data_IF_628070975479
#
_entry.id   IF_628070975479
#
_cell.length_a   1.000
_cell.length_b   1.000
_cell.length_c   1.000
_cell.angle_alpha   90.00
_cell.angle_beta   90.00
_cell.angle_gamma   90.00
#
_symmetry.space_group_name_H-M   'P 1'
#
loop_
_entity.id
_entity.type
_entity.pdbx_description
1 polymer ?
#
# COMPACT_ATOMS: atom_id res chain seq x y z
N UNK A 1 -14.74 -5.57 13.82
CA UNK A 1 -13.96 -6.64 13.44
C UNK A 1 -12.48 -5.99 13.64
N UNK A 2 -11.38 -6.37 14.48
CA UNK A 2 -9.83 -5.65 14.58
C UNK A 2 -9.51 -5.78 13.01
N UNK A 3 -8.58 -4.45 12.92
CA UNK A 3 -7.78 -4.42 11.93
C UNK A 3 -6.54 -5.09 12.04
N UNK A 4 -6.28 -6.40 10.68
CA UNK A 4 -5.20 -6.89 10.91
C UNK A 4 -3.94 -5.94 9.87
N UNK A 5 -2.70 -5.96 10.44
CA UNK A 5 -1.92 -5.18 9.57
C UNK A 5 -0.56 -6.72 10.09
N UNK A 6 0.47 -7.13 8.72
CA UNK A 6 1.52 -7.43 8.99
C UNK A 6 3.03 -7.07 9.24
N UNK A 7 2.72 -5.59 8.33
CA UNK A 7 3.96 -4.63 8.75
C UNK A 7 3.38 -3.82 8.06
N UNK A 8 4.00 -2.69 8.56
CA UNK A 8 3.95 -1.19 8.34
C UNK A 8 4.40 -1.38 6.94
N UNK A 9 3.65 -0.26 5.98
CA UNK A 9 4.60 -0.23 4.71
C UNK A 9 4.63 1.36 3.78
N UNK A 10 4.89 2.18 3.08
CA UNK A 10 5.04 3.18 2.67
C UNK A 10 4.27 3.50 2.27
N UNK A 11 2.85 4.32 1.90
CA UNK A 11 1.99 4.57 1.66
C UNK A 11 0.80 3.18 2.08
N UNK A 12 0.79 2.73 2.91
CA UNK A 12 -0.20 1.66 3.65
C UNK A 12 -1.49 2.08 3.87
N UNK A 13 -2.21 1.78 3.79
CA UNK A 13 -3.61 1.88 3.56
C UNK A 13 -4.81 1.66 4.65
N UNK A 14 -3.59 1.22 6.02
CA UNK A 14 -4.71 0.66 7.24
C UNK A 14 -5.37 1.80 7.70
N UNK A 15 -4.82 2.94 8.19
CA UNK A 15 -5.07 4.21 8.68
C UNK A 15 -6.83 4.86 7.78
N UNK A 16 -7.11 4.56 6.24
CA UNK A 16 -7.99 4.93 5.41
C UNK A 16 -8.94 3.69 5.30
N UNK A 17 -8.63 2.27 6.33
CA UNK A 17 -9.80 1.56 5.72
C UNK A 17 -11.33 1.49 6.17
N UNK A 18 -11.23 2.22 7.17
CA UNK A 18 -13.00 2.47 7.20
C UNK A 18 -13.35 3.67 6.14
N UNK A 19 -13.01 4.81 5.54
CA UNK A 19 -12.77 5.18 4.72
C UNK A 19 -13.04 4.31 3.26
N UNK A 20 -11.92 3.50 3.33
CA UNK A 20 -12.34 2.86 1.49
C UNK A 20 -12.68 1.68 1.44
N UNK A 21 -12.80 0.71 2.31
CA UNK A 21 -13.28 -0.33 2.46
C UNK A 21 -14.90 -0.14 2.00
N UNK A 22 -15.92 0.92 2.76
CA UNK A 22 -17.25 0.65 1.88
C UNK A 22 -17.20 1.33 0.60
N UNK A 23 -16.13 2.17 0.08
CA UNK A 23 -16.16 2.38 -1.41
C UNK A 23 -15.87 1.28 -2.62
N UNK A 24 -14.86 -0.20 -2.01
CA UNK A 24 -14.80 -1.07 -2.74
C UNK A 24 -16.01 -2.04 -2.98
N UNK A 25 -16.49 -1.99 -4.64
CA UNK A 25 -17.45 -3.33 -4.89
C UNK A 25 -17.30 -4.64 -4.70
N UNK A 26 -18.10 -5.79 -4.63
CA UNK A 26 -18.18 -6.78 -4.39
C UNK A 26 -17.57 -7.39 -5.97
N UNK A 27 -16.67 -8.10 -5.92
CA UNK A 27 -16.65 -8.94 -6.97
C UNK A 27 -16.37 -10.31 -7.26
N UNK A 28 -16.31 -11.33 -7.70
CA UNK A 28 -15.72 -12.51 -8.65
C UNK A 28 -14.56 -12.63 -7.66
N UNK A 29 -13.44 -11.67 -8.32
CA UNK A 29 -12.42 -11.60 -8.72
C UNK A 29 -12.06 -10.21 -8.25
N UNK A 30 -10.89 -10.65 -6.99
CA UNK A 30 -10.41 -9.29 -6.41
C UNK A 30 -9.13 -9.29 -6.53
N UNK A 31 -7.97 -8.17 -7.13
CA UNK A 31 -6.83 -8.48 -7.63
C UNK A 31 -6.20 -7.00 -7.36
N UNK A 32 -5.25 -7.27 -6.33
CA UNK A 32 -4.26 -5.76 -5.72
C UNK A 32 -2.68 -6.22 -7.01
N UNK A 33 -2.76 -5.60 -7.90
CA UNK A 33 -1.40 -5.25 -8.62
C UNK A 33 -0.41 -4.99 -7.89
N UNK A 34 -0.84 -3.69 -6.83
CA UNK A 34 0.53 -2.87 -5.93
C UNK A 34 0.31 -3.25 -4.30
N UNK A 35 0.12 -4.74 -3.89
CA UNK A 35 -0.40 -4.99 -2.86
C UNK A 35 0.35 -4.55 -1.95
N UNK A 36 1.60 -3.90 -1.30
CA UNK A 36 2.16 -3.85 -0.18
C UNK A 36 2.32 -4.32 0.72
N UNK A 37 1.78 -3.93 1.95
CA UNK A 37 1.52 -4.30 2.78
C UNK A 37 -0.01 -5.28 3.10
N UNK A 38 -0.51 -5.54 1.92
CA UNK A 38 -1.84 -6.33 1.52
C UNK A 38 -2.76 -5.75 2.98
N UNK A 39 -2.96 -4.55 3.03
CA UNK A 39 -3.22 -3.55 3.94
C UNK A 39 -5.18 -4.17 3.97
N UNK A 40 -5.41 -3.85 2.36
CA UNK A 40 -7.37 -3.86 1.56
C UNK A 40 -7.56 -4.92 1.81
N UNK A 41 -6.64 -6.22 1.44
CA UNK A 41 -6.74 -7.24 1.10
C UNK A 41 -7.39 -8.00 2.22
N UNK A 42 -6.34 -8.26 3.42
CA UNK A 42 -6.57 -8.63 4.64
C UNK A 42 -7.54 -8.53 5.07
N UNK A 43 -8.23 -7.08 4.86
CA UNK A 43 -9.47 -6.62 6.02
C UNK A 43 -10.37 -6.25 4.69
N UNK A 44 -10.75 -6.62 3.71
CA UNK A 44 -12.15 -6.50 3.21
C UNK A 44 -12.74 -7.68 3.03
N UNK A 45 -13.61 -7.97 3.00
CA UNK A 45 -14.65 -9.14 2.82
C UNK A 45 -14.36 -9.91 1.79
N UNK A 46 -13.48 -11.32 2.20
CA UNK A 46 -13.12 -12.42 1.36
C UNK A 46 -13.98 -11.99 -0.37
N UNK A 47 -12.72 -12.18 -1.51
CA UNK A 47 -14.32 -12.40 -2.87
C UNK A 47 -13.77 -13.85 -3.03
N UNK A 48 -14.95 -15.02 -3.76
CA UNK A 48 -14.96 -16.09 -4.24
C UNK A 48 -12.96 -16.20 -4.54
N UNK A 49 -12.42 -15.57 -5.31
CA UNK A 49 -10.64 -15.66 -6.41
C UNK A 49 -10.43 -14.20 -5.63
N UNK A 50 -8.99 -14.03 -5.30
CA UNK A 50 -7.82 -13.39 -4.53
C UNK A 50 -6.85 -13.11 -5.07
N UNK A 51 -6.12 -12.42 -5.87
CA UNK A 51 -4.59 -12.50 -5.78
C UNK A 51 -4.27 -11.17 -5.79
N UNK A 52 -2.96 -11.54 -4.91
CA UNK A 52 -1.97 -10.53 -4.42
C UNK A 52 -0.26 -10.36 -5.33
N UNK A 53 -0.61 -9.34 -5.94
CA UNK A 53 0.95 -8.98 -6.08
C UNK A 53 1.63 -7.86 -5.96
N UNK A 54 3.31 -7.86 -6.11
CA UNK A 54 3.62 -6.48 -5.78
C UNK A 54 4.88 -7.22 -6.67
N UNK A 55 5.60 -6.16 -7.41
CA UNK A 55 7.13 -6.12 -7.61
C UNK A 55 8.59 -6.21 -6.57
N UNK A 56 8.21 -5.88 -5.27
CA UNK A 56 9.16 -5.94 -4.42
C UNK A 56 8.79 -7.65 -3.51
N UNK A 57 9.76 -8.55 -4.32
CA UNK A 57 10.48 -9.89 -4.16
C UNK A 57 10.70 -10.52 -2.80
N UNK A 58 11.23 -9.18 -1.85
CA UNK A 58 11.17 -9.18 -0.44
C UNK A 58 10.03 -9.27 0.45
N UNK A 59 8.83 -8.73 -0.52
CA UNK A 59 7.51 -8.40 0.15
C UNK A 59 6.70 -9.86 0.04
N UNK A 60 7.14 -10.51 -1.19
CA UNK A 60 6.03 -11.16 -1.96
C UNK A 60 6.52 -12.69 -1.43
N UNK A 61 8.41 -12.36 -1.34
CA UNK A 61 8.64 -13.57 -0.26
C UNK A 61 8.12 -13.64 1.45
N UNK A 62 7.88 -12.39 1.75
CA UNK A 62 7.55 -12.96 3.37
C UNK A 62 6.05 -13.14 3.28
N UNK A 63 5.56 -12.66 2.67
CA UNK A 63 3.83 -12.95 2.82
C UNK A 63 3.86 -15.00 2.08
N UNK A 64 4.66 -15.58 0.91
CA UNK A 64 4.59 -17.12 0.30
C UNK A 64 5.06 -17.72 1.60
N UNK A 65 6.35 -17.45 2.21
CA UNK A 65 7.02 -17.98 3.33
C UNK A 65 6.11 -17.87 4.46
N UNK A 66 5.54 -16.96 4.96
CA UNK A 66 4.39 -16.61 5.76
C UNK A 66 3.15 -17.79 5.81
N UNK A 67 2.87 -17.91 4.39
CA UNK A 67 1.42 -18.56 4.35
C UNK A 67 2.08 -20.39 4.55
N UNK A 68 3.17 -20.47 3.39
CA UNK A 68 3.58 -21.98 3.48
C UNK A 68 4.10 -22.79 4.51
N UNK A 69 4.96 -21.93 5.22
CA UNK A 69 5.58 -22.05 6.29
C UNK A 69 5.44 -21.48 7.79
N UNK A 70 4.07 -20.98 8.33
CA UNK A 70 3.83 -20.23 9.27
C UNK A 70 4.44 -20.53 10.42
N UNK A 71 4.38 -22.16 10.79
CA UNK A 71 5.22 -22.00 12.27
C UNK A 71 6.35 -22.15 12.27
N UNK A 72 7.52 -22.35 10.95
CA UNK A 72 9.04 -22.00 11.25
C UNK A 72 9.11 -20.75 10.97
N UNK A 73 8.36 -20.34 10.33
CA UNK A 73 8.04 -18.15 10.52
C UNK A 73 7.81 -17.16 11.32
N UNK A 74 6.51 -17.56 12.19
CA UNK A 74 6.65 -17.43 13.54
C UNK A 74 7.55 -18.08 14.36
N UNK A 75 8.03 -19.07 14.27
CA UNK A 75 8.58 -19.07 15.36
C UNK A 75 10.19 -18.58 15.23
N UNK A 76 10.54 -18.43 14.28
CA UNK A 76 12.53 -17.70 13.50
C UNK A 76 11.66 -15.88 14.12
N UNK A 77 11.13 -15.64 13.96
CA UNK A 77 10.32 -14.29 14.19
C UNK A 77 10.44 -13.94 15.92
N UNK A 78 9.26 -14.87 16.54
CA UNK A 78 9.35 -15.11 18.03
C UNK A 78 10.53 -15.12 18.72
N UNK A 79 11.42 -15.81 18.01
CA UNK A 79 12.54 -16.15 19.09
C UNK A 79 13.83 -15.38 18.69
N UNK A 80 13.68 -14.03 17.83
CA UNK A 80 14.68 -13.18 17.54
C UNK A 80 14.60 -11.72 18.37
N UNK A 81 15.79 -11.92 19.14
CA UNK A 81 15.34 -10.69 20.11
C UNK A 81 15.18 -9.52 19.47
N UNK A 82 14.24 -8.54 20.26
CA UNK A 82 14.40 -6.81 19.54
C UNK A 82 15.22 -6.58 20.45
N UNK A 83 16.41 -6.10 18.89
CA UNK A 83 18.13 -5.85 19.24
C UNK A 83 18.43 -4.86 18.19
N UNK A 84 19.29 -3.85 18.66
CA UNK A 84 20.07 -3.45 17.94
C UNK A 84 21.04 -4.42 16.77
N UNK A 85 21.37 -5.34 17.32
CA UNK A 85 22.68 -6.00 16.08
C UNK A 85 21.98 -6.95 15.62
N UNK A 86 20.10 -7.23 15.94
CA UNK A 86 19.02 -7.47 14.66
C UNK A 86 19.25 -7.25 13.93
N UNK A 87 18.58 -5.77 13.92
CA UNK A 87 18.68 -4.75 13.24
C UNK A 87 19.54 -4.19 12.19
N UNK A 88 20.70 -4.20 12.62
CA UNK A 88 22.13 -4.13 11.96
C UNK A 88 21.90 -5.57 10.96
N UNK A 89 22.27 -6.44 11.51
CA UNK A 89 22.48 -7.41 10.47
C UNK A 89 21.25 -7.94 9.52
N UNK A 90 20.20 -7.39 9.91
CA UNK A 90 18.79 -7.31 9.07
C UNK A 90 19.25 -6.54 7.24
N UNK A 91 19.76 -5.43 7.93
CA UNK A 91 20.22 -4.30 6.94
C UNK A 91 21.23 -4.25 6.33
N UNK A 92 22.32 -4.74 6.62
CA UNK A 92 23.89 -4.35 6.31
C UNK A 92 24.38 -5.45 5.76
N UNK A 93 23.82 -6.96 6.51
CA UNK A 93 24.55 -7.96 6.08
C UNK A 93 23.68 -8.67 4.26
N UNK A 94 24.68 -8.87 3.76
CA UNK A 94 24.06 -9.75 2.15
C UNK A 94 23.05 -10.79 2.59
N UNK A 95 22.19 -10.44 1.81
CA UNK A 95 20.85 -11.28 1.74
C UNK A 95 21.17 -12.97 0.54
N UNK A 96 22.25 -12.71 -0.12
CA UNK A 96 22.74 -13.54 -1.00
C UNK A 96 22.52 -14.63 -0.73
N UNK A 97 22.27 -15.99 -1.07
CA UNK A 97 22.53 -17.18 -0.27
C UNK A 97 21.66 -17.76 1.22
N UNK A 98 21.14 -16.74 1.38
CA UNK A 98 20.26 -16.60 2.45
C UNK A 98 18.98 -17.94 1.65
N UNK A 99 18.56 -18.49 3.25
CA UNK A 99 17.45 -19.42 2.47
C UNK A 99 16.05 -18.33 2.70
N UNK A 100 15.08 -18.80 1.74
CA UNK A 100 13.44 -17.83 1.75
C UNK A 100 12.77 -17.14 2.97
N UNK A 101 13.55 -18.31 3.87
CA UNK A 101 13.05 -17.92 5.57
C UNK A 101 13.91 -17.24 6.16
N UNK A 102 15.13 -17.35 5.89
CA UNK A 102 15.84 -15.95 6.47
C UNK A 102 15.64 -14.51 5.94
N UNK A 103 15.60 -14.68 4.88
CA UNK A 103 15.22 -13.43 4.20
C UNK A 103 13.80 -12.75 4.43
N UNK A 104 12.55 -13.57 4.43
CA UNK A 104 11.00 -13.34 5.28
C UNK A 104 11.24 -12.88 6.71
N UNK A 105 12.09 -13.74 7.39
CA UNK A 105 12.47 -13.27 9.39
C UNK A 105 13.44 -11.93 8.79
N UNK A 106 14.41 -11.29 8.44
CA UNK A 106 15.59 -10.11 8.45
C UNK A 106 14.19 -8.95 7.60
N UNK A 107 13.73 -9.63 6.89
CA UNK A 107 12.57 -8.40 6.42
C UNK A 107 11.37 -8.24 7.11
N UNK A 108 10.50 -9.16 8.07
CA UNK A 108 10.13 -8.57 9.28
C UNK A 108 10.77 -7.92 10.51
N UNK A 109 12.11 -8.10 10.33
CA UNK A 109 12.94 -7.09 11.15
C UNK A 109 13.16 -5.73 11.11
N UNK A 110 13.40 -5.64 9.39
CA UNK A 110 13.41 -4.46 9.32
C UNK A 110 12.05 -3.29 9.36
N UNK A 111 10.87 -4.20 9.20
CA UNK A 111 9.78 -4.12 9.34
C UNK A 111 9.09 -3.31 10.21
N UNK A 112 9.83 -4.09 11.70
CA UNK A 112 9.10 -4.34 12.65
C UNK A 112 9.83 -3.62 14.16
N UNK A 113 10.95 -3.68 14.29
CA UNK A 113 12.29 -3.25 14.75
C UNK A 113 12.88 -1.97 14.46
N UNK A 114 12.29 -1.38 13.75
CA UNK A 114 12.42 0.46 13.32
C UNK A 114 11.78 1.14 13.73
N UNK A 115 12.11 2.59 14.28
CA UNK A 115 11.22 3.93 14.67
C UNK A 115 10.27 4.19 14.30
N UNK A 116 10.30 4.23 12.56
CA UNK A 116 8.98 4.31 11.80
C UNK A 116 8.06 3.06 11.50
N UNK A 117 8.65 2.03 11.85
CA UNK A 117 7.52 0.82 11.20
C UNK A 117 7.41 0.27 10.16
N UNK A 118 8.82 1.09 8.97
CA UNK A 118 8.73 0.92 7.52
C UNK A 118 9.93 0.18 7.17
N UNK A 119 10.30 -1.09 6.50
CA UNK A 119 11.14 -2.16 5.67
C UNK A 119 11.81 -1.14 5.03
N UNK A 120 11.58 -0.15 4.19
CA UNK A 120 12.13 0.08 2.80
C UNK A 120 12.83 1.55 3.62
N UNK A 121 13.13 2.19 4.81
CA UNK A 121 13.59 2.98 5.16
C UNK A 121 14.45 2.66 6.35
N UNK A 122 15.02 1.53 6.65
CA UNK A 122 15.43 0.86 7.53
C UNK A 122 16.82 1.03 7.83
N UNK A 123 17.38 1.62 8.45
CA UNK A 123 18.90 1.81 8.85
C UNK A 123 19.50 1.32 9.84
N UNK A 124 20.75 0.71 10.31
CA UNK A 124 20.82 0.44 11.32
C UNK A 124 20.58 1.38 12.54
N UNK A 125 21.03 3.39 12.49
CA UNK A 125 20.85 3.97 13.24
C UNK A 125 18.97 4.36 13.72
N UNK A 126 18.46 3.51 12.94
CA UNK A 126 16.56 3.68 13.34
C UNK A 126 16.02 2.61 14.17
N UNK A 127 16.92 2.03 14.90
CA UNK A 127 16.36 0.56 15.62
C UNK A 127 15.58 1.52 16.81
N UNK A 128 14.25 1.02 17.22
CA UNK A 128 13.55 1.58 18.02
C UNK A 128 13.64 1.29 19.36
N UNK A 129 13.60 2.22 20.46
CA UNK A 129 13.56 2.36 21.96
C UNK A 129 12.82 3.16 22.69
N UNK A 130 12.70 2.61 23.62
CA UNK A 130 11.92 3.50 24.74
C UNK A 130 12.81 3.60 26.06
N UNK A 131 13.25 4.86 26.95
CA UNK A 131 13.71 4.93 28.07
C UNK A 131 12.28 4.65 29.68
N UNK A 132 11.68 5.31 28.96
CA UNK A 132 10.50 5.22 30.05
C UNK A 132 8.47 4.61 29.43
N UNK A 133 8.74 4.38 28.48
CA UNK A 133 7.10 4.44 27.90
C UNK A 133 6.96 2.22 28.15
N UNK A 134 5.93 1.97 29.41
CA UNK A 134 6.09 0.82 29.95
C UNK A 134 4.43 0.25 28.80
N UNK A 135 4.61 -0.79 28.43
CA UNK A 135 3.32 -1.24 28.28
C UNK A 135 3.33 -2.86 28.21
N UNK A 136 2.46 -3.75 29.15
CA UNK A 136 1.87 -4.77 29.76
C UNK A 136 3.66 -5.42 30.35
N UNK A 137 3.94 -4.08 31.31
CA UNK A 137 4.99 -4.66 32.09
C UNK A 137 6.30 -4.52 31.46
N UNK A 138 6.54 -4.37 30.04
CA UNK A 138 7.30 -4.52 29.48
C UNK A 138 7.88 -3.14 28.83
N UNK A 139 9.16 -2.90 28.03
CA UNK A 139 9.41 -1.85 26.69
C UNK A 139 8.77 -1.92 26.04
N UNK A 140 8.24 -0.70 25.63
CA UNK A 140 6.68 -0.26 25.19
C UNK A 140 7.16 -0.85 23.52
N UNK A 141 8.52 -0.76 23.12
CA UNK A 141 8.99 -1.20 21.76
C UNK A 141 8.81 -3.02 21.67
N UNK A 142 9.07 -3.64 22.65
CA UNK A 142 9.03 -4.67 22.75
C UNK A 142 7.50 -5.28 22.82
N UNK A 143 6.81 -4.78 23.06
CA UNK A 143 5.56 -5.14 23.42
C UNK A 143 5.10 -4.88 21.70
N UNK A 144 5.18 -4.07 21.19
CA UNK A 144 4.86 -3.89 19.93
C UNK A 144 4.98 -4.46 18.81
N UNK A 145 6.21 -5.40 18.88
CA UNK A 145 7.20 -6.09 18.25
C UNK A 145 6.37 -7.46 18.94
N UNK A 146 5.80 -8.23 19.87
CA UNK A 146 5.04 -9.03 20.13
C UNK A 146 3.80 -9.17 19.68
N UNK A 147 3.30 -8.66 19.71
CA UNK A 147 1.39 -8.23 19.46
C UNK A 147 1.97 -7.98 17.99
N UNK A 148 2.70 -7.76 17.24
CA UNK A 148 2.49 -7.84 15.39
C UNK A 148 3.33 -9.50 15.56
N UNK A 149 3.63 -10.11 16.32
CA UNK A 149 3.84 -11.61 15.86
C UNK A 149 2.86 -12.17 16.29
N UNK A 150 1.73 -12.07 17.43
CA UNK A 150 0.65 -12.54 17.58
C UNK A 150 -0.30 -12.87 16.71
N UNK A 151 -0.22 -11.87 16.01
CA UNK A 151 -1.17 -11.54 14.81
C UNK A 151 -0.85 -11.69 13.44
N UNK A 152 0.30 -12.32 13.31
CA UNK A 152 0.58 -13.07 11.89
C UNK A 152 -0.18 -14.59 11.59
N UNK A 153 -0.54 -15.28 12.74
CA UNK A 153 -1.61 -16.12 12.61
C UNK A 153 -2.75 -16.20 11.84
N UNK A 154 -3.46 -14.82 12.27
CA UNK A 154 -5.03 -15.08 12.05
C UNK A 154 -4.43 -14.16 10.54
N UNK A 155 -3.58 -13.55 10.03
CA UNK A 155 -3.06 -13.25 8.66
C UNK A 155 -3.01 -14.51 7.72
N UNK A 156 -2.20 -15.77 8.06
CA UNK A 156 -1.80 -17.00 7.63
C UNK A 156 -3.47 -17.49 7.04
N UNK A 157 -4.15 -17.50 8.06
CA UNK A 157 -5.38 -17.91 7.77
C UNK A 157 -6.50 -16.72 6.84
N UNK A 158 -6.16 -15.78 6.41
CA UNK A 158 -6.23 -14.83 5.69
C UNK A 158 -5.69 -15.22 4.47
N UNK A 159 -4.65 -15.49 4.67
CA UNK A 159 -4.00 -15.95 2.71
C UNK A 159 -4.15 -16.98 1.98
N UNK A 160 -4.69 -17.80 3.03
CA UNK A 160 -4.54 -19.52 2.42
C UNK A 160 -5.33 -19.45 1.34
N UNK A 161 -6.51 -18.95 1.13
CA UNK A 161 -7.48 -18.60 -0.16
C UNK A 161 -6.55 -17.49 -1.28
N UNK A 162 -6.00 -17.25 -1.12
CA UNK A 162 -5.35 -15.75 -1.69
C UNK A 162 -4.01 -16.54 -2.78
N UNK A 163 -3.99 -16.18 -4.14
CA UNK A 163 -3.10 -16.09 -5.07
C UNK A 163 -1.92 -15.24 -4.62
N UNK A 164 -0.86 -15.60 -4.66
CA UNK A 164 0.65 -14.74 -4.83
C UNK A 164 1.32 -14.67 -6.11
N UNK A 165 1.26 -13.16 -6.69
CA UNK A 165 2.27 -13.13 -7.63
C UNK A 165 3.09 -12.24 -7.43
N UNK A 166 4.45 -12.78 -8.04
CA UNK A 166 5.55 -11.04 -8.45
C UNK A 166 5.86 -11.22 -9.88
N UNK A 167 5.19 -10.14 -10.35
CA UNK A 167 5.42 -9.41 -11.75
C UNK A 167 5.01 -7.93 -11.95
N UNK A 168 5.23 -7.76 -12.73
CA UNK A 168 5.10 -6.00 -13.20
C UNK A 168 3.22 -6.03 -12.99
N UNK A 169 2.86 -5.00 -12.54
CA UNK A 169 1.47 -4.93 -12.33
C UNK A 169 0.55 -4.77 -13.53
N UNK A 170 1.22 -4.64 -14.89
CA UNK A 170 0.24 -3.86 -15.73
C UNK A 170 0.14 -5.64 -16.59
N UNK A 171 1.11 -6.50 -16.07
CA UNK A 171 1.46 -7.57 -16.72
C UNK A 171 0.04 -8.20 -16.02
N UNK A 172 -0.50 -8.57 -14.75
CA UNK A 172 -0.98 -8.78 -13.59
C UNK A 172 -2.33 -8.06 -14.27
N UNK A 173 -2.77 -6.95 -14.10
CA UNK A 173 -4.07 -6.37 -14.43
C UNK A 173 -4.26 -6.97 -16.11
N UNK A 174 -3.39 -7.29 -17.08
CA UNK A 174 -3.77 -7.79 -18.36
C UNK A 174 -4.51 -9.56 -17.93
N UNK A 175 -3.11 -10.25 -17.37
CA UNK A 175 -4.12 -11.34 -17.07
C UNK A 175 -4.92 -11.56 -16.30
N UNK A 176 -5.26 -10.94 -15.84
CA UNK A 176 -6.61 -11.34 -14.52
C UNK A 176 -7.82 -10.44 -14.79
N UNK A 177 -7.46 -9.77 -16.06
CA UNK A 177 -8.83 -8.13 -16.50
C UNK A 177 -9.63 -9.45 -17.38
N UNK A 178 -11.17 -9.15 -16.98
CA UNK A 178 -12.53 -9.80 -17.29
C UNK A 178 -13.74 -9.20 -16.49
N UNK A 179 -14.87 -9.14 -17.07
CA UNK A 179 -15.63 -8.43 -16.12
C UNK A 179 -16.37 -8.49 -14.92
N UNK A 180 -15.51 -9.28 -14.51
CA UNK A 180 -16.00 -10.02 -12.85
C UNK A 180 -15.04 -9.78 -12.03
N UNK A 181 -13.50 -9.28 -12.95
CA UNK A 181 -12.17 -8.52 -12.22
C UNK A 181 -12.35 -7.04 -11.01
N UNK A 182 -12.26 -7.07 -10.30
CA UNK A 182 -12.01 -5.71 -9.54
C UNK A 182 -10.41 -5.68 -9.02
N UNK A 183 -9.89 -4.22 -9.48
CA UNK A 183 -8.78 -3.98 -9.19
C UNK A 183 -8.63 -2.95 -8.37
N UNK A 184 -8.22 -3.29 -7.41
CA UNK A 184 -7.51 -1.89 -6.46
C UNK A 184 -5.79 -1.98 -6.80
N UNK A 185 -6.41 -0.82 -7.29
CA UNK A 185 -4.52 -0.33 -7.65
C UNK A 185 -4.11 1.02 -6.51
N UNK A 186 -3.09 0.32 -5.67
CA UNK A 186 -2.23 1.78 -5.10
C UNK A 186 -0.87 1.98 -5.48
N UNK A 187 -0.79 2.39 -6.53
CA UNK A 187 0.59 2.75 -7.51
C UNK A 187 1.43 3.74 -6.52
N UNK A 188 2.98 3.58 -6.37
CA UNK A 188 3.82 4.80 -6.34
C UNK A 188 3.66 5.83 -6.78
N UNK A 189 2.46 6.69 -5.44
CA UNK A 189 2.82 8.24 -6.25
C UNK A 189 3.38 9.06 -6.75
N UNK A 190 3.55 9.55 -8.12
CA UNK A 190 4.22 10.93 -8.58
C UNK A 190 4.61 11.81 -7.15
N UNK A 191 6.23 12.06 -7.75
CA UNK A 191 7.03 12.72 -7.24
C UNK A 191 6.53 14.15 -6.38
N UNK A 192 5.26 14.58 -7.04
CA UNK A 192 5.09 16.39 -7.05
C UNK A 192 4.48 15.94 -5.85
N UNK A 193 2.96 14.82 -5.81
CA UNK A 193 2.39 14.59 -5.01
C UNK A 193 3.13 14.24 -3.95
N UNK A 194 4.48 14.16 -3.32
CA UNK A 194 5.26 13.57 -2.05
C UNK A 194 5.72 14.70 -1.56
N UNK A 195 5.88 14.24 -0.24
CA UNK A 195 6.70 15.58 0.43
C UNK A 195 7.85 15.45 1.06
N UNK A 196 8.47 13.66 0.31
CA UNK A 196 9.57 13.10 0.77
C UNK A 196 9.84 12.15 -0.45
N UNK A 197 11.38 12.72 -0.61
CA UNK A 197 11.63 12.40 -2.59
C UNK A 197 12.28 11.14 -2.13
N UNK A 198 12.55 10.39 -1.11
CA UNK A 198 13.62 9.75 -1.44
C UNK A 198 12.92 8.17 -0.60
N UNK A 199 12.52 7.61 -0.72
CA UNK A 199 11.51 7.32 0.30
C UNK A 199 10.86 5.40 -0.52
N UNK A 200 11.25 5.47 -1.37
CA UNK A 200 10.41 4.72 -2.66
C UNK A 200 11.69 3.79 -3.34
N UNK A 201 12.03 2.29 -3.23
CA UNK A 201 12.96 1.96 -3.76
C UNK A 201 12.32 1.33 -5.33
N UNK A 202 11.55 1.59 -5.78
CA UNK A 202 10.51 1.24 -6.81
C UNK A 202 9.92 2.64 -7.64
N UNK A 203 10.22 3.50 -7.79
CA UNK A 203 9.40 4.68 -7.69
C UNK A 203 9.13 4.22 -9.24
N UNK A 204 7.33 5.08 -9.27
CA UNK A 204 6.88 5.24 -10.81
C UNK A 204 7.28 6.58 -11.70
N UNK A 205 7.94 6.81 -12.48
CA UNK A 205 8.05 7.75 -14.01
C UNK A 205 6.50 8.41 -13.97
N UNK A 206 6.61 9.44 -14.33
CA UNK A 206 5.94 9.78 -15.10
C UNK A 206 5.09 9.02 -16.55
N UNK A 207 5.63 8.90 -17.02
CA UNK A 207 5.85 7.56 -18.24
C UNK A 207 5.20 6.36 -17.98
N UNK A 208 5.70 5.48 -17.20
CA UNK A 208 4.95 4.22 -16.09
C UNK A 208 3.44 4.68 -15.75
N UNK A 209 3.33 5.80 -15.22
CA UNK A 209 1.69 6.44 -14.92
C UNK A 209 1.27 6.70 -16.10
N UNK A 210 0.77 7.22 -16.67
CA UNK A 210 0.46 7.36 -18.42
C UNK A 210 0.45 5.77 -18.96
N UNK A 211 1.31 5.32 -18.83
CA UNK A 211 1.03 3.50 -19.58
C UNK A 211 0.13 2.58 -18.80
N UNK A 212 0.28 3.28 -17.44
CA UNK A 212 -0.68 2.33 -16.18
C UNK A 212 -2.01 3.27 -16.35
N UNK A 213 -2.58 3.98 -16.96
CA UNK A 213 -3.54 5.07 -16.65
C UNK A 213 -4.19 4.78 -18.26
N UNK A 214 -3.70 3.84 -19.50
CA UNK A 214 -3.77 3.67 -20.67
C UNK A 214 -4.56 2.34 -20.63
N UNK A 215 -3.68 1.18 -19.99
CA UNK A 215 -4.25 0.21 -19.34
C UNK A 215 -5.64 0.09 -18.55
N UNK A 216 -5.27 0.91 -17.28
CA UNK A 216 -6.82 0.70 -16.57
C UNK A 216 -8.23 1.41 -17.51
N UNK A 217 -7.71 2.51 -18.51
CA UNK A 217 -8.60 2.94 -19.14
C UNK A 217 -9.46 2.30 -19.98
N UNK A 218 -8.71 0.64 -20.26
CA UNK A 218 -9.17 -0.72 -21.38
C UNK A 218 -9.77 -1.66 -20.66
N UNK A 219 -9.27 -1.53 -19.48
CA UNK A 219 -9.58 -2.54 -18.61
C UNK A 219 -11.39 -3.03 -18.87
N UNK A 220 -11.88 -4.16 -19.02
CA UNK A 220 -12.93 -4.80 -18.82
C UNK A 220 -14.09 -4.95 -17.52
N UNK A 221 -12.75 -4.91 -16.40
CA UNK A 221 -13.18 -5.13 -14.82
C UNK A 221 -13.34 -3.55 -14.69
N UNK A 222 -13.87 -3.71 -13.28
CA UNK A 222 -13.67 -2.47 -12.30
C UNK A 222 -12.84 -1.85 -11.81
N UNK A 223 -11.86 -1.12 -11.58
CA UNK A 223 -10.96 -0.34 -11.15
C UNK A 223 -11.19 0.94 -9.73
N UNK A 224 -10.45 0.75 -8.66
CA UNK A 224 -10.19 1.66 -8.27
C UNK A 224 -8.65 2.52 -7.81
N UNK A 225 -8.36 3.41 -8.25
CA UNK A 225 -7.19 3.95 -8.05
C UNK A 225 -7.00 4.57 -7.47
N UNK A 226 -6.45 4.31 -6.25
CA UNK A 226 -5.50 5.31 -5.03
C UNK A 226 -4.50 6.27 -5.13
N UNK A 227 -4.84 7.63 -4.63
CA UNK A 227 -3.61 8.81 -4.54
C UNK A 227 -3.72 9.63 -4.14
N UNK A 228 -3.32 11.25 -4.92
CA UNK A 228 -3.22 12.00 -4.29
C UNK A 228 -3.44 13.00 -5.57
N UNK A 229 -4.41 14.65 -5.40
CA UNK A 229 -4.29 15.27 -6.69
C UNK A 229 -2.98 15.95 -6.70
N UNK A 230 -2.91 16.02 -8.03
CA UNK A 230 -1.86 16.81 -8.99
C UNK A 230 -1.82 16.71 -9.97
N UNK A 231 -1.36 17.18 -11.12
CA UNK A 231 -1.67 17.85 -12.13
C UNK A 231 -1.40 16.73 -13.43
N UNK A 232 -0.43 15.54 -12.97
CA UNK A 232 -0.42 14.37 -13.93
C UNK A 232 -1.80 13.59 -13.99
N UNK A 233 -1.84 13.39 -12.35
CA UNK A 233 -3.25 12.22 -12.15
C UNK A 233 -4.58 12.87 -11.72
N UNK A 234 -4.79 14.21 -11.79
CA UNK A 234 -5.83 14.74 -12.35
C UNK A 234 -5.89 14.75 -14.05
N UNK A 235 -4.72 14.87 -14.80
CA UNK A 235 -5.04 14.98 -16.03
C UNK A 235 -5.40 13.78 -16.54
N UNK A 236 -4.88 12.30 -16.62
CA UNK A 236 -4.92 10.53 -17.08
C UNK A 236 -6.02 10.27 -16.48
N UNK A 237 -7.02 10.72 -15.24
CA UNK A 237 -8.09 10.58 -14.76
C UNK A 237 -9.24 11.22 -14.92
N UNK A 238 -9.01 12.20 -15.74
CA UNK A 238 -10.22 13.54 -15.61
C UNK A 238 -11.57 12.83 -15.94
N UNK A 239 -11.64 11.61 -16.82
CA UNK A 239 -12.94 10.93 -17.23
C UNK A 239 -13.45 10.21 -15.83
N UNK A 240 -12.50 9.89 -15.02
CA UNK A 240 -13.42 9.49 -13.89
C UNK A 240 -13.85 9.57 -13.34
N UNK A 241 -14.60 8.98 -12.00
CA UNK A 241 -15.56 9.55 -10.58
C UNK A 241 -14.30 9.70 -9.59
N UNK A 242 -14.22 10.88 -9.20
CA UNK A 242 -13.60 10.47 -7.91
C UNK A 242 -14.36 10.89 -6.51
N UNK A 243 -13.67 10.23 -5.33
CA UNK A 243 -14.04 10.66 -4.00
C UNK A 243 -12.83 10.98 -3.51
N UNK A 244 -13.03 11.72 -2.56
CA UNK A 244 -11.87 12.31 -1.35
C UNK A 244 -12.13 11.92 -0.51
N UNK A 245 -11.32 11.84 0.72
CA UNK A 245 -11.52 11.08 2.26
C UNK A 245 -11.10 12.79 2.92
N UNK A 246 -11.82 12.51 4.36
CA UNK A 246 -11.82 13.73 5.36
C UNK A 246 -9.85 13.63 5.33
N UNK A 247 -9.51 15.08 5.39
CA UNK A 247 -8.44 15.73 5.33
C UNK A 247 -7.52 14.96 6.75
N UNK A 248 -6.85 14.49 6.51
CA UNK A 248 -5.54 13.86 7.49
C UNK A 248 -4.37 15.00 8.33
N UNK A 249 -3.92 15.29 9.39
CA UNK A 249 -2.83 16.05 9.43
C UNK A 249 -1.76 14.90 9.23
N UNK A 250 -1.03 14.95 8.22
CA UNK A 250 0.22 13.85 8.27
C UNK A 250 1.56 14.64 9.18
N UNK A 251 2.04 13.88 10.27
CA UNK A 251 2.77 14.33 10.81
C UNK A 251 4.13 14.34 10.62
N UNK A 252 4.68 14.00 9.25
CA UNK A 252 5.73 14.16 8.52
C UNK A 252 5.90 15.53 7.85
N UNK A 253 4.80 16.03 7.22
CA UNK A 253 4.76 17.10 6.27
C UNK A 253 4.16 18.35 7.35
N UNK A 254 3.79 18.46 8.13
CA UNK A 254 2.56 19.54 8.71
C UNK A 254 1.64 20.14 8.31
N UNK A 255 1.15 19.66 6.65
CA UNK A 255 0.01 19.63 6.02
C UNK A 255 -0.71 18.77 6.02
N UNK A 256 -2.05 19.24 5.73
CA UNK A 256 -3.26 17.92 5.65
C UNK A 256 -3.16 17.48 4.58
N UNK A 257 -3.22 16.10 4.48
CA UNK A 257 -3.35 15.55 3.30
C UNK A 257 -4.99 14.72 2.80
N UNK A 258 -5.14 14.82 1.76
CA UNK A 258 -6.70 14.04 1.32
C UNK A 258 -6.30 13.23 0.53
N UNK A 259 -6.15 11.76 0.57
CA UNK A 259 -6.37 10.50 -0.35
C UNK A 259 -7.52 10.99 -0.97
N UNK A 260 -7.45 10.50 -2.33
CA UNK A 260 -7.96 10.50 -3.32
C UNK A 260 -8.19 9.12 -4.13
N UNK A 261 -9.33 8.42 -3.98
CA UNK A 261 -10.32 7.34 -5.14
C UNK A 261 -10.46 7.52 -6.03
N UNK A 262 -9.83 7.33 -7.37
CA UNK A 262 -10.44 7.50 -8.84
C UNK A 262 -11.35 6.15 -8.90
N UNK A 263 -12.20 6.11 -10.02
CA UNK A 263 -13.37 4.71 -9.94
C UNK A 263 -14.01 5.09 -11.23
N UNK A 264 -13.68 3.33 -12.11
CA UNK A 264 -14.59 3.36 -13.31
C UNK A 264 -15.80 2.96 -13.28
N UNK A 265 -16.38 3.10 -12.23
CA UNK A 265 -17.94 2.61 -11.65
C UNK A 265 -18.15 2.84 -11.04
N UNK A 266 -19.52 3.34 -10.72
CA UNK A 266 -20.89 3.82 -9.66
C UNK A 266 -20.78 3.51 -8.44
N UNK A 267 -20.43 3.87 -7.07
CA UNK A 267 -21.22 3.95 -6.18
C UNK A 267 -22.09 3.12 -5.44
N UNK A 268 -21.76 2.00 -4.53
CA UNK A 268 -23.13 1.58 -3.97
C UNK A 268 -24.33 2.65 -3.80
N UNK A 269 -25.51 2.72 -3.48
CA UNK A 269 -26.20 4.01 -2.96
C UNK A 269 -26.14 4.54 -1.64
N UNK A 270 -25.72 3.08 -0.79
CA UNK A 270 -25.21 3.51 0.56
C UNK A 270 -24.31 4.41 1.05
N UNK A 271 -23.17 4.42 0.23
CA UNK A 271 -21.97 4.84 -0.07
C UNK A 271 -22.44 6.47 -0.65
N UNK A 272 -22.98 6.93 -1.57
CA UNK A 272 -22.87 7.99 -2.28
C UNK A 272 -23.45 9.18 -1.23
N UNK A 273 -23.45 9.05 -0.14
CA UNK A 273 -22.64 10.48 1.14
C UNK A 273 -21.57 10.91 0.97
N UNK A 274 -20.69 9.78 0.04
CA UNK A 274 -19.09 10.38 -0.30
C UNK A 274 -18.84 10.80 -1.45
N UNK A 275 -19.90 10.76 -2.63
CA UNK A 275 -20.10 11.08 -3.43
C UNK A 275 -19.69 12.58 -3.88
N UNK A 276 -18.85 13.11 -4.22
CA UNK A 276 -18.28 14.73 -4.33
C UNK A 276 -19.98 15.11 -5.49
N UNK A 277 -20.59 16.36 -4.78
CA UNK A 277 -21.47 17.08 -5.35
C UNK A 277 -20.78 18.34 -5.67
N UNK A 278 -20.44 17.97 -6.98
CA UNK A 278 -19.81 19.12 -8.01
C UNK A 278 -18.91 18.46 -9.10
N UNK A 279 -19.60 18.12 -10.30
CA UNK A 279 -19.19 18.43 -11.29
C UNK A 279 -19.27 19.92 -11.58
N UNK A 280 -19.01 21.43 -11.27
CA UNK A 280 -18.73 22.08 -11.33
C UNK A 280 -18.21 22.79 -11.82
N UNK A 281 -17.28 23.21 -12.89
CA UNK A 281 -16.18 24.08 -13.64
C UNK A 281 -14.98 24.08 -12.64
N UNK A 282 -14.13 23.15 -13.60
CA UNK A 282 -12.76 23.60 -13.16
C UNK A 282 -12.98 25.08 -14.04
N UNK A 283 -12.39 26.14 -13.78
CA UNK A 283 -11.68 26.80 -14.94
C UNK A 283 -11.43 26.65 -15.79
N UNK A 284 -11.82 26.93 -17.09
CA UNK A 284 -10.54 26.88 -18.12
C UNK A 284 -9.35 27.79 -17.90
N UNK A 285 -7.95 27.81 -17.63
CA UNK A 285 -6.81 28.58 -17.40
C UNK A 285 -6.80 29.30 -18.99
N UNK A 286 -7.64 30.07 -19.17
CA UNK A 286 -7.99 31.57 -20.18
C UNK A 286 -6.31 31.72 -21.00
N UNK A 287 -5.91 31.34 -21.84
CA UNK A 287 -4.58 31.80 -22.28
C UNK A 287 -5.27 33.05 -22.65
N UNK A 288 -4.37 33.94 -21.76
CA UNK A 288 -3.57 35.55 -22.26
C UNK A 288 -3.31 34.86 -23.77
N UNK A 289 -4.62 35.72 -24.67
CA UNK A 289 -3.58 36.41 -25.70
C UNK A 289 -2.80 37.83 -25.96
N UNK A 290 -1.39 37.55 -25.68
CA UNK A 290 -0.84 38.74 -26.20
C UNK A 290 -0.51 39.39 -27.19
N UNK A 291 -1.43 39.91 -27.86
CA UNK A 291 -1.24 40.56 -28.77
C UNK A 291 0.07 41.25 -28.85
N UNK A 292 1.34 41.59 -29.78
CA UNK A 292 2.31 42.22 -29.85
C UNK A 292 1.57 43.57 -30.83
N UNK A 293 1.52 44.61 -30.16
CA UNK A 293 0.81 45.74 -30.75
C UNK A 293 2.27 46.36 -30.51
N UNK A 294 3.27 46.65 -31.83
CA UNK A 294 3.90 47.54 -32.50
C UNK A 294 4.35 49.22 -32.67
N UNK A 295 5.05 49.70 -31.18
CA UNK A 295 5.04 51.40 -32.13
C UNK A 295 6.41 51.55 -31.65
#
# INVERSE_FOLDING_TARGET
MTKLIAFGWYGGKFNHLNWLLPLLPESTHYCEPFGGSAAVLINKKPSPVETYNDIDGEVVNFFRVLRNNPDELIKAIGLTPFSREELRIAVEESITNLSELERARRFFVRARQVRTGLAQTATAGRWAHCKLTSRAGMAGAVSRWLGSVEGLSEIVQRLLRVQIENAPAIEVIQRYDSEETFFYCDPPYPHESRGDSNAYGYEMTDREHQELAEVLGNVKGKVALSGYHCELLDTLYKDWNYIESNPKRCFSVKQPRTEVLWINYNLPQETKKWENQEKSSMPLFDALSVTWDSH
#
